data_IF_642221377516
#
_entry.id   IF_642221377516
#
_cell.length_a   1.000
_cell.length_b   1.000
_cell.length_c   1.000
_cell.angle_alpha   90.00
_cell.angle_beta   90.00
_cell.angle_gamma   90.00
#
_symmetry.space_group_name_H-M   'P 1'
#
loop_
_entity.id
_entity.type
_entity.pdbx_description
1 polymer ?
#
# COMPACT_ATOMS: atom_id res chain seq x y z
N UNK A 1 -18.47 4.32 -4.36
CA UNK A 1 -18.59 3.55 -3.15
C UNK A 1 -17.55 4.04 -1.89
N UNK A 2 -18.15 4.10 -0.71
CA UNK A 2 -16.81 4.49 -0.02
C UNK A 2 -17.20 3.56 1.16
N UNK A 3 -15.54 2.44 1.09
CA UNK A 3 -15.80 1.51 2.53
C UNK A 3 -15.41 2.36 4.07
N UNK A 4 -17.23 1.90 4.66
CA UNK A 4 -17.00 2.38 5.52
C UNK A 4 -16.57 2.27 7.07
N UNK A 5 -15.86 0.82 6.51
CA UNK A 5 -15.16 -0.41 8.12
C UNK A 5 -14.15 0.15 8.31
N UNK A 6 -13.46 -0.53 9.43
CA UNK A 6 -12.09 0.01 9.87
C UNK A 6 -11.21 -0.29 9.08
N UNK A 7 -9.81 -0.69 9.50
CA UNK A 7 -8.40 -1.60 9.38
C UNK A 7 -8.98 -2.90 9.53
N UNK A 8 -10.10 -2.96 10.24
CA UNK A 8 -10.65 -4.31 10.66
C UNK A 8 -10.91 -5.39 9.51
N UNK A 9 -11.18 -5.09 8.48
CA UNK A 9 -11.51 -5.64 7.17
C UNK A 9 -10.16 -5.78 6.36
N UNK A 10 -8.48 -5.77 6.82
CA UNK A 10 -7.42 -5.88 6.66
C UNK A 10 -7.15 -7.21 6.86
N UNK A 11 -7.56 -8.72 6.28
CA UNK A 11 -7.20 -9.63 6.77
C UNK A 11 -5.96 -10.23 6.21
N UNK A 12 -4.84 -10.17 6.55
CA UNK A 12 -3.44 -10.74 5.93
C UNK A 12 -2.91 -12.16 6.75
N UNK A 13 -3.69 -12.34 7.81
CA UNK A 13 -3.55 -13.87 8.32
C UNK A 13 -4.71 -15.25 7.85
N UNK A 14 -4.59 -15.40 6.94
CA UNK A 14 -5.58 -16.51 6.94
C UNK A 14 -5.07 -17.63 6.86
N UNK A 15 -3.72 -17.83 6.77
CA UNK A 15 -2.56 -19.05 7.06
C UNK A 15 -2.27 -19.96 5.72
N UNK A 16 -3.29 -19.57 4.48
CA UNK A 16 -3.70 -20.27 3.37
C UNK A 16 -2.30 -20.35 2.64
N UNK A 17 -1.50 -19.61 2.50
CA UNK A 17 0.01 -19.55 2.00
C UNK A 17 0.65 -18.71 2.92
N UNK A 18 1.90 -18.72 2.50
CA UNK A 18 3.35 -17.99 2.75
C UNK A 18 3.18 -16.77 2.70
N UNK A 19 3.41 -15.61 3.61
CA UNK A 19 2.72 -14.32 3.16
C UNK A 19 4.26 -13.93 2.47
N UNK A 20 4.33 -13.08 1.42
CA UNK A 20 5.35 -12.44 0.47
C UNK A 20 5.99 -11.30 1.48
N UNK A 21 4.89 -10.95 2.48
CA UNK A 21 5.38 -9.59 2.69
C UNK A 21 5.16 -9.47 4.53
N UNK A 22 5.78 -9.40 5.49
CA UNK A 22 5.77 -9.49 6.80
C UNK A 22 5.03 -7.94 7.33
N UNK A 23 5.19 -6.94 6.72
CA UNK A 23 4.66 -5.55 6.87
C UNK A 23 3.76 -4.75 5.69
N UNK A 24 2.89 -3.91 6.08
CA UNK A 24 2.60 -3.04 5.56
C UNK A 24 2.14 -2.12 5.89
N UNK A 25 2.00 -0.62 4.87
CA UNK A 25 1.43 0.58 5.79
C UNK A 25 0.63 0.97 4.65
N UNK A 26 -0.40 2.02 4.87
CA UNK A 26 -0.91 2.97 3.69
C UNK A 26 0.16 4.02 3.58
N UNK A 27 0.87 4.69 2.30
CA UNK A 27 1.64 5.30 1.98
C UNK A 27 0.90 6.16 0.77
N UNK A 28 1.43 7.37 0.73
CA UNK A 28 1.02 8.20 -0.38
C UNK A 28 1.72 7.41 -1.66
N UNK A 29 1.14 7.90 -3.01
CA UNK A 29 1.77 7.21 -3.86
C UNK A 29 3.54 7.65 -3.98
N UNK A 30 3.70 9.28 -3.88
CA UNK A 30 4.79 9.54 -3.98
C UNK A 30 5.85 8.31 -3.04
N UNK A 31 5.09 8.42 -1.47
CA UNK A 31 6.55 7.60 -0.83
C UNK A 31 6.52 6.63 -0.98
N UNK A 32 5.53 5.40 -1.91
CA UNK A 32 5.83 4.15 -1.98
C UNK A 32 6.76 4.11 -3.49
N UNK A 33 6.86 5.02 -4.35
CA UNK A 33 8.18 5.09 -5.59
C UNK A 33 9.48 5.03 -4.81
N UNK A 34 9.11 6.02 -3.52
CA UNK A 34 10.68 6.39 -2.84
C UNK A 34 11.09 4.69 -2.06
N UNK A 35 10.27 4.09 -1.61
CA UNK A 35 10.42 3.33 -0.55
C UNK A 35 10.60 1.41 -1.99
N UNK A 36 10.43 2.09 -3.03
CA UNK A 36 10.88 0.61 -4.56
C UNK A 36 12.23 -0.08 -4.44
N UNK A 37 12.16 -0.29 -4.42
CA UNK A 37 13.16 -1.19 -4.95
C UNK A 37 13.95 -0.28 -6.61
N UNK A 38 15.62 0.00 -6.66
CA UNK A 38 15.73 0.65 -8.01
C UNK A 38 15.22 0.34 -9.17
N UNK A 39 15.47 -1.03 -9.45
CA UNK A 39 14.95 -1.48 -10.75
C UNK A 39 13.60 -1.36 -10.92
N UNK A 40 12.49 -1.14 -9.97
CA UNK A 40 11.01 -1.15 -9.94
C UNK A 40 10.80 0.27 -10.19
N UNK A 41 11.02 1.50 -9.95
CA UNK A 41 10.76 2.51 -9.47
C UNK A 41 10.27 3.28 -10.73
N UNK A 42 11.16 2.66 -12.19
CA UNK A 42 10.25 3.52 -13.28
C UNK A 42 8.97 3.14 -13.55
N UNK A 43 8.69 1.92 -13.54
CA UNK A 43 7.41 0.96 -13.72
C UNK A 43 6.91 1.77 -12.73
N UNK A 44 7.05 1.99 -11.26
CA UNK A 44 5.80 2.52 -10.23
C UNK A 44 5.57 3.99 -10.66
N UNK A 45 6.59 4.84 -11.23
CA UNK A 45 6.24 6.24 -11.62
C UNK A 45 5.48 6.36 -12.68
N UNK A 46 5.55 4.70 -13.67
CA UNK A 46 4.09 4.95 -14.82
C UNK A 46 2.99 4.78 -14.37
N UNK A 47 3.01 3.60 -13.69
CA UNK A 47 1.44 3.02 -12.51
C UNK A 47 1.02 4.35 -11.96
N UNK A 48 1.75 4.89 -11.05
CA UNK A 48 0.79 6.15 -10.29
C UNK A 48 1.08 7.44 -10.84
N UNK A 49 1.36 7.68 -12.34
CA UNK A 49 0.81 8.49 -13.29
C UNK A 49 -0.98 7.84 -13.73
N UNK A 50 -0.38 6.63 -14.37
CA UNK A 50 -1.31 6.65 -14.80
C UNK A 50 -3.05 6.61 -13.77
N UNK A 51 -2.19 6.43 -12.41
CA UNK A 51 -3.72 5.94 -11.90
C UNK A 51 -3.92 7.68 -11.21
N UNK A 52 -3.06 8.85 -11.52
CA UNK A 52 -3.19 9.88 -10.86
C UNK A 52 -4.44 10.74 -10.44
N UNK A 53 -5.00 10.88 -11.73
CA UNK A 53 -6.96 11.07 -11.75
C UNK A 53 -7.74 10.43 -10.19
N UNK A 54 -7.36 9.22 -10.01
CA UNK A 54 -8.04 8.67 -8.78
C UNK A 54 -7.33 8.74 -7.31
N UNK A 55 -6.24 9.07 -7.20
CA UNK A 55 -5.38 9.09 -6.23
C UNK A 55 -5.78 10.38 -5.66
N UNK A 56 -6.64 11.28 -6.56
CA UNK A 56 -5.95 12.96 -6.31
C UNK A 56 -6.54 13.26 -4.40
N UNK A 57 -6.98 12.20 -3.86
CA UNK A 57 -7.39 12.29 -2.37
C UNK A 57 -6.65 12.82 -1.33
N UNK A 58 -6.90 14.01 -0.33
CA UNK A 58 -5.86 14.38 0.60
C UNK A 58 -5.86 13.37 2.01
N UNK A 59 -5.76 12.48 1.77
CA UNK A 59 -5.73 11.07 2.58
C UNK A 59 -4.27 11.41 3.43
N UNK A 60 -3.44 11.19 4.62
CA UNK A 60 -2.25 10.83 4.75
C UNK A 60 -2.01 9.31 4.97
N UNK A 61 -0.95 9.62 4.83
CA UNK A 61 -0.40 8.34 5.28
C UNK A 61 -0.67 7.99 6.80
N UNK A 62 -0.59 6.34 6.38
CA UNK A 62 -0.95 5.81 7.94
C UNK A 62 0.37 4.78 8.55
N UNK A 63 0.59 4.26 9.88
CA UNK A 63 1.49 3.84 10.80
C UNK A 63 1.82 2.36 9.88
N UNK A 64 2.73 2.19 9.96
CA UNK A 64 3.25 1.14 9.72
C UNK A 64 2.70 -0.22 10.31
N UNK A 65 2.30 -1.04 10.15
CA UNK A 65 1.80 -2.41 10.58
C UNK A 65 2.53 -3.56 10.18
N UNK A 66 2.96 -4.63 11.55
CA UNK A 66 3.99 -5.30 11.18
C UNK A 66 2.83 -6.27 11.62
N UNK A 67 3.07 -7.60 10.76
CA UNK A 67 2.01 -9.01 11.04
C UNK A 67 3.18 -9.76 11.95
N UNK A 68 3.24 -9.63 13.00
CA UNK A 68 4.38 -10.20 13.85
C UNK A 68 3.64 -11.43 13.83
N UNK A 69 4.08 -12.70 13.18
CA UNK A 69 3.63 -14.04 13.71
C UNK A 69 3.76 -14.68 14.88
#
# INVERSE_FOLDING_TARGET
MRFNNGESEINLATGEAEAEFSEWKWARPEEVIEQAVDYKRPTYEEVVRSFQSYLNDGSKAAKCQSTKW
#
